data_IF_472824130492
#
_entry.id   IF_472824130492
#
_cell.length_a   1.000
_cell.length_b   1.000
_cell.length_c   1.000
_cell.angle_alpha   90.00
_cell.angle_beta   90.00
_cell.angle_gamma   90.00
#
_symmetry.space_group_name_H-M   'P 1'
#
loop_
_entity.id
_entity.type
_entity.pdbx_description
1 polymer ?
#
# COMPACT_ATOMS: atom_id res chain seq x y z
N UNK A 1 -20.63 1.57 32.42
CA UNK A 1 -19.44 0.27 32.56
C UNK A 1 -19.08 0.19 31.01
N UNK A 2 -18.14 0.85 30.36
CA UNK A 2 -17.56 0.67 28.86
C UNK A 2 -17.78 -0.39 28.66
N UNK A 3 -18.02 -1.04 27.93
CA UNK A 3 -17.94 -2.38 27.12
C UNK A 3 -16.09 -1.83 26.24
N UNK A 4 -15.50 -2.81 26.77
CA UNK A 4 -14.28 -2.73 25.93
C UNK A 4 -14.36 -3.25 24.82
N UNK A 5 -14.69 -3.02 23.57
CA UNK A 5 -14.61 -3.59 22.22
C UNK A 5 -13.76 -4.31 21.77
N UNK A 6 -13.57 -5.39 21.73
CA UNK A 6 -12.60 -5.99 21.45
C UNK A 6 -11.86 -5.78 20.14
N UNK A 7 -10.43 -5.82 20.27
CA UNK A 7 -9.74 -5.70 18.88
C UNK A 7 -9.97 -6.30 17.75
N UNK A 8 -10.99 -6.26 16.58
CA UNK A 8 -11.31 -7.49 15.56
C UNK A 8 -9.31 -8.01 15.20
N UNK A 9 -10.13 -9.04 15.25
CA UNK A 9 -8.55 -9.94 14.74
C UNK A 9 -8.94 -10.79 13.16
N UNK A 10 -7.72 -10.63 12.21
CA UNK A 10 -8.21 -10.78 10.99
C UNK A 10 -7.74 -12.54 11.23
N UNK A 11 -9.11 -13.22 10.18
CA UNK A 11 -8.38 -14.80 9.40
C UNK A 11 -7.59 -14.21 8.26
N UNK A 12 -7.24 -15.91 7.72
CA UNK A 12 -6.13 -15.88 7.04
C UNK A 12 -6.80 -15.62 5.41
N UNK A 13 -8.08 -15.63 5.52
CA UNK A 13 -9.26 -15.82 4.43
C UNK A 13 -9.05 -14.33 4.38
N UNK A 14 -9.88 -13.54 4.91
CA UNK A 14 -9.76 -12.28 5.73
C UNK A 14 -8.11 -11.16 4.68
N UNK A 15 -6.99 -11.99 5.43
CA UNK A 15 -5.63 -11.36 5.27
C UNK A 15 -5.11 -11.48 3.54
N UNK A 16 -5.88 -12.92 3.17
CA UNK A 16 -5.98 -12.77 1.64
C UNK A 16 -6.83 -12.01 0.78
N UNK A 17 -7.53 -11.73 1.24
CA UNK A 17 -8.61 -10.72 0.54
C UNK A 17 -7.73 -9.23 0.35
N UNK A 18 -7.75 -8.66 1.55
CA UNK A 18 -6.76 -7.19 1.76
C UNK A 18 -6.11 -7.37 1.11
N UNK A 19 -4.44 -8.52 1.21
CA UNK A 19 -3.18 -8.25 0.24
C UNK A 19 -3.71 -7.93 -0.84
N UNK A 20 -5.05 -8.44 -1.73
CA UNK A 20 -5.61 -7.76 -3.20
C UNK A 20 -5.39 -6.25 -3.31
N UNK A 21 -6.08 -5.68 -2.46
CA UNK A 21 -6.12 -4.06 -2.37
C UNK A 21 -5.09 -3.32 -2.62
N UNK A 22 -3.83 -3.45 -2.48
CA UNK A 22 -3.02 -2.72 -2.30
C UNK A 22 -2.23 -2.97 -3.96
N UNK A 23 -2.13 -4.66 -4.16
CA UNK A 23 -1.57 -5.03 -5.71
C UNK A 23 -2.31 -4.93 -6.64
N UNK A 24 -3.45 -4.73 -6.20
CA UNK A 24 -4.19 -3.77 -7.87
C UNK A 24 -3.33 -2.87 -8.06
N UNK A 25 -2.88 -2.09 -7.45
CA UNK A 25 -2.31 -0.43 -7.77
C UNK A 25 -1.21 -0.06 -7.25
N UNK A 26 -0.31 -0.30 -6.62
CA UNK A 26 1.25 -0.57 -5.97
C UNK A 26 1.82 -0.16 -7.20
N UNK A 27 2.05 -0.61 -8.46
CA UNK A 27 2.41 0.05 -9.42
C UNK A 27 2.07 0.81 -10.56
N UNK A 28 0.93 1.02 -10.48
CA UNK A 28 -0.04 1.46 -11.56
C UNK A 28 -0.18 3.24 -11.26
N UNK A 29 0.54 3.74 -12.42
CA UNK A 29 1.16 5.17 -11.96
C UNK A 29 -0.02 6.45 -12.23
N UNK A 30 -1.17 6.05 -13.11
CA UNK A 30 -2.32 6.82 -13.63
C UNK A 30 -3.53 6.04 -13.42
N UNK A 31 -4.69 6.76 -13.27
CA UNK A 31 -4.62 8.09 -12.85
C UNK A 31 -4.57 8.51 -11.25
N UNK A 32 -3.46 9.65 -10.90
CA UNK A 32 -2.72 9.77 -9.78
C UNK A 32 -3.35 11.09 -9.50
N UNK A 33 -3.37 11.42 -8.27
CA UNK A 33 -3.86 12.79 -7.50
C UNK A 33 -2.31 12.95 -5.93
N UNK A 34 -1.52 13.36 -6.06
CA UNK A 34 -0.37 13.14 -5.37
C UNK A 34 -0.37 14.72 -3.81
N UNK A 35 -0.98 15.29 -4.29
CA UNK A 35 -1.28 16.44 -3.55
C UNK A 35 -0.60 17.44 -3.06
N UNK A 36 0.90 17.29 -3.69
CA UNK A 36 1.79 17.95 -3.44
C UNK A 36 1.85 19.67 -2.94
N UNK A 37 2.31 20.07 -1.97
CA UNK A 37 2.64 21.46 -2.14
C UNK A 37 4.26 22.21 -3.19
N UNK A 38 3.96 23.00 -4.06
CA UNK A 38 4.75 23.19 -5.05
C UNK A 38 5.40 24.66 -4.18
N UNK A 39 6.99 25.04 -4.17
CA UNK A 39 7.64 25.95 -4.20
C UNK A 39 7.70 27.33 -5.28
N UNK A 40 7.79 26.28 -6.52
CA UNK A 40 8.08 26.57 -8.19
C UNK A 40 7.67 25.53 -8.88
N UNK A 41 8.04 25.94 -10.02
CA UNK A 41 7.88 25.20 -11.16
C UNK A 41 8.81 23.94 -12.01
N UNK A 42 10.20 23.51 -11.09
CA UNK A 42 11.14 22.93 -11.00
C UNK A 42 10.40 22.12 -9.84
N UNK A 43 9.28 21.98 -8.80
CA UNK A 43 9.00 20.97 -8.25
C UNK A 43 8.14 19.99 -8.87
N UNK A 44 7.57 20.30 -10.06
CA UNK A 44 6.96 19.55 -11.08
C UNK A 44 7.25 18.11 -11.46
N UNK A 45 6.90 17.82 -11.26
CA UNK A 45 7.38 16.07 -11.36
C UNK A 45 6.31 14.70 -11.60
N UNK A 46 6.74 13.94 -12.15
CA UNK A 46 5.62 12.47 -12.71
C UNK A 46 5.64 11.65 -11.52
N UNK A 47 4.49 11.28 -11.11
CA UNK A 47 4.35 10.71 -9.82
C UNK A 47 5.82 9.67 -9.54
N UNK A 48 6.27 8.48 -10.48
CA UNK A 48 7.33 8.13 -10.23
C UNK A 48 9.39 8.57 -10.21
N UNK A 49 8.57 10.09 -10.58
CA UNK A 49 9.74 10.77 -10.11
C UNK A 49 9.74 11.35 -9.16
N UNK A 50 8.53 12.20 -8.23
CA UNK A 50 8.67 12.41 -7.00
C UNK A 50 8.39 11.60 -5.83
N UNK A 51 7.83 10.01 -6.15
CA UNK A 51 7.92 8.93 -5.44
C UNK A 51 7.95 7.50 -5.62
N UNK A 52 9.67 7.38 -5.83
CA UNK A 52 9.91 6.03 -7.13
C UNK A 52 9.55 4.98 -6.27
N UNK A 53 8.79 4.56 -5.14
CA UNK A 53 8.76 3.34 -4.35
C UNK A 53 7.56 3.46 -4.37
N UNK A 54 6.56 4.62 -4.02
CA UNK A 54 5.43 5.22 -4.25
C UNK A 54 4.42 5.33 -4.47
N UNK A 55 5.09 5.53 -5.86
CA UNK A 55 4.39 5.95 -7.24
C UNK A 55 2.56 5.90 -7.79
N UNK A 56 2.45 4.46 -7.31
CA UNK A 56 1.57 3.92 -7.46
C UNK A 56 0.41 4.37 -7.11
N UNK A 57 -1.23 3.57 -7.02
CA UNK A 57 -1.99 3.73 -6.77
C UNK A 57 -2.86 5.21 -6.90
N UNK A 58 -3.95 6.07 -6.41
CA UNK A 58 -4.88 6.65 -6.55
C UNK A 58 -3.83 7.99 -6.28
N UNK A 59 -3.10 8.13 -4.97
CA UNK A 59 -2.28 8.54 -4.52
C UNK A 59 -0.98 8.01 -3.68
N UNK A 60 -0.01 8.64 -3.62
CA UNK A 60 1.27 8.34 -2.77
C UNK A 60 0.88 7.84 -1.46
N UNK A 61 0.29 8.43 -0.95
CA UNK A 61 -0.18 8.21 0.56
C UNK A 61 -1.15 6.57 0.63
N UNK A 62 -1.61 6.29 -0.10
CA UNK A 62 -3.00 5.03 -0.34
C UNK A 62 -1.32 3.91 -1.06
N UNK A 63 -0.19 4.53 -1.61
CA UNK A 63 0.91 3.29 -2.25
C UNK A 63 1.40 2.90 -0.54
N UNK A 64 1.95 4.09 0.06
CA UNK A 64 2.67 3.63 1.57
C UNK A 64 1.61 2.97 2.72
N UNK A 65 0.49 3.33 2.55
CA UNK A 65 -0.23 2.66 3.77
C UNK A 65 -0.61 1.17 2.83
N UNK A 66 -0.66 1.18 1.83
CA UNK A 66 -0.77 -0.23 1.11
C UNK A 66 0.64 -1.58 1.33
N UNK A 67 2.17 -0.59 1.28
CA UNK A 67 3.05 -1.36 1.18
C UNK A 67 3.11 -1.79 2.66
N UNK A 68 2.88 -0.87 3.63
CA UNK A 68 2.60 -1.16 5.05
C UNK A 68 1.83 -2.26 5.75
N UNK A 69 0.88 -2.45 4.94
CA UNK A 69 -0.16 -3.43 5.23
C UNK A 69 0.45 -4.89 4.58
N UNK A 70 0.79 -4.82 3.43
CA UNK A 70 2.08 -5.94 3.28
C UNK A 70 2.68 -6.62 3.69
N UNK A 71 3.50 -6.05 3.80
CA UNK A 71 4.39 -5.74 5.39
C UNK A 71 4.34 -6.67 6.35
N UNK A 72 3.05 -6.07 6.98
CA UNK A 72 2.23 -6.03 8.56
C UNK A 72 1.47 -7.71 8.11
N UNK A 73 0.89 -7.75 7.17
CA UNK A 73 0.27 -9.47 6.93
C UNK A 73 0.94 -10.45 6.32
N UNK A 74 2.34 -9.82 5.67
CA UNK A 74 3.40 -10.94 5.57
C UNK A 74 3.92 -11.43 6.86
N UNK A 75 4.13 -10.31 7.82
CA UNK A 75 5.07 -10.65 9.12
C UNK A 75 3.49 -11.62 9.93
N UNK A 76 2.54 -11.51 10.13
CA UNK A 76 1.33 -12.14 10.60
C UNK A 76 0.61 -13.24 10.44
N UNK A 77 0.38 -13.21 9.19
CA UNK A 77 0.32 -14.50 8.20
C UNK A 77 1.23 -14.85 7.33
N UNK A 78 2.28 -15.94 7.64
CA UNK A 78 3.41 -16.56 7.18
C UNK A 78 2.71 -17.50 5.74
N UNK A 79 1.71 -18.07 5.46
CA UNK A 79 0.63 -18.83 4.78
C UNK A 79 -0.32 -17.58 3.85
N UNK A 80 0.20 -16.50 3.90
CA UNK A 80 -0.17 -15.76 2.82
C UNK A 80 0.07 -16.83 1.65
N UNK A 81 -1.50 -16.83 0.42
CA UNK A 81 -1.42 -16.83 -1.11
C UNK A 81 -0.16 -16.39 -1.82
N UNK A 82 -0.29 -15.13 -1.71
CA UNK A 82 0.49 -14.30 -2.60
C UNK A 82 1.76 -13.63 -2.10
N UNK A 83 2.21 -14.61 -0.54
CA UNK A 83 3.27 -14.01 -0.46
C UNK A 83 4.56 -13.71 -0.80
N UNK A 84 5.47 -14.67 -1.75
CA UNK A 84 6.33 -14.42 -2.64
C UNK A 84 5.78 -13.25 -3.79
N UNK A 85 4.91 -12.82 -4.76
CA UNK A 85 4.43 -12.30 -5.25
C UNK A 85 5.14 -11.06 -4.34
N UNK A 86 4.15 -10.31 -3.33
CA UNK A 86 4.03 -9.28 -2.71
C UNK A 86 5.58 -9.10 -2.49
N UNK A 87 6.27 -10.41 -1.97
CA UNK A 87 8.08 -9.92 -1.19
C UNK A 87 8.51 -9.24 -2.52
N UNK A 88 8.33 -9.85 -3.61
CA UNK A 88 8.65 -9.45 -5.28
C UNK A 88 8.13 -7.70 -5.44
N UNK A 89 6.79 -7.22 -5.11
CA UNK A 89 6.63 -6.48 -5.86
C UNK A 89 6.76 -5.28 -4.50
N UNK A 90 7.54 -5.63 -3.40
CA UNK A 90 7.93 -4.62 -2.12
C UNK A 90 9.36 -4.17 -2.50
N UNK A 91 10.01 -4.81 -3.09
CA UNK A 91 11.75 -4.62 -4.12
C UNK A 91 11.75 -3.65 -5.41
N UNK A 92 10.25 -3.33 -6.06
CA UNK A 92 10.55 -2.51 -7.14
C UNK A 92 10.66 -1.77 -6.75
#
# INVERSE_FOLDING_TARGET
MQAQDAVPQLTLAEANRLAQLPLKCMQKEYPNKPGEVLAGPEDLAGPQAMHPAFYGCFDWHSAVHGHWMLVNLLKQFPELEDASLIRQKLKE
#
